data_IF_852614053733
#
_entry.id   IF_852614053733
#
_cell.length_a   1.000
_cell.length_b   1.000
_cell.length_c   1.000
_cell.angle_alpha   90.00
_cell.angle_beta   90.00
_cell.angle_gamma   90.00
#
_symmetry.space_group_name_H-M   'P 1'
#
loop_
_entity.id
_entity.type
_entity.pdbx_description
1 polymer ?
#
# COMPACT_ATOMS: atom_id res chain seq x y z
N UNK A 1 7.87 -6.31 -13.38
CA UNK A 1 8.74 -6.47 -11.65
C UNK A 1 10.35 -6.67 -12.36
N UNK A 2 10.55 -6.76 -13.27
CA UNK A 2 12.01 -7.26 -13.41
C UNK A 2 12.99 -6.23 -13.81
N UNK A 3 12.71 -4.55 -13.95
CA UNK A 3 13.34 -3.47 -13.99
C UNK A 3 13.30 -3.21 -12.73
N UNK A 4 12.26 -2.51 -11.96
CA UNK A 4 11.81 -1.20 -11.16
C UNK A 4 11.89 -1.83 -9.73
N UNK A 5 11.78 -3.44 -9.54
CA UNK A 5 11.86 -4.34 -8.29
C UNK A 5 13.81 -4.47 -8.30
N UNK A 6 14.11 -4.28 -7.13
CA UNK A 6 15.48 -4.44 -7.10
C UNK A 6 15.83 -5.18 -5.74
N UNK A 7 16.53 -6.52 -6.40
CA UNK A 7 16.25 -7.61 -5.12
C UNK A 7 16.96 -7.05 -4.49
N UNK A 8 18.48 -6.09 -4.15
CA UNK A 8 19.45 -5.74 -3.25
C UNK A 8 18.77 -4.70 -2.31
N UNK A 9 18.11 -4.36 -2.38
CA UNK A 9 16.83 -3.58 -2.02
C UNK A 9 15.74 -4.28 -1.00
N UNK A 10 15.18 -5.38 -1.98
CA UNK A 10 14.25 -5.86 -1.45
C UNK A 10 13.14 -4.82 -1.83
N UNK A 11 12.96 -3.72 -2.40
CA UNK A 11 11.67 -2.46 -2.82
C UNK A 11 11.61 -2.47 -4.41
N UNK A 12 10.35 -1.99 -4.90
CA UNK A 12 10.15 -1.24 -5.96
C UNK A 12 10.78 0.24 -5.93
N UNK A 13 11.31 0.85 -6.92
CA UNK A 13 11.63 1.82 -7.33
C UNK A 13 10.82 2.50 -8.03
N UNK A 14 10.33 4.01 -8.26
CA UNK A 14 9.60 4.73 -8.90
C UNK A 14 10.69 5.45 -10.18
N UNK A 15 11.52 5.41 -10.03
CA UNK A 15 12.48 6.22 -11.32
C UNK A 15 14.00 5.17 -11.40
N UNK A 16 14.47 5.07 -12.59
CA UNK A 16 15.69 4.66 -13.07
C UNK A 16 16.08 5.78 -14.24
N UNK A 17 17.41 5.19 -14.19
CA UNK A 17 18.40 5.73 -15.16
C UNK A 17 18.20 5.54 -16.78
N UNK A 18 18.58 5.37 -17.81
CA UNK A 18 17.88 5.13 -19.19
C UNK A 18 18.57 3.82 -19.34
N UNK A 19 19.98 3.54 -18.62
CA UNK A 19 20.61 1.92 -18.95
C UNK A 19 19.74 0.73 -17.28
N UNK A 20 18.92 1.41 -17.02
CA UNK A 20 18.27 0.93 -15.79
C UNK A 20 18.99 1.07 -14.57
N UNK A 21 19.95 1.81 -14.49
CA UNK A 21 20.88 1.69 -13.16
C UNK A 21 20.07 2.83 -12.24
N UNK A 22 20.50 2.37 -10.71
CA UNK A 22 20.04 3.11 -9.55
C UNK A 22 20.50 4.81 -9.69
N UNK A 23 19.94 5.96 -10.37
CA UNK A 23 20.23 6.68 -9.74
C UNK A 23 20.53 7.97 -8.85
N UNK A 24 21.28 8.45 -8.08
CA UNK A 24 21.64 9.30 -7.15
C UNK A 24 20.77 10.91 -7.16
N UNK A 25 20.14 11.09 -7.48
CA UNK A 25 19.48 12.34 -7.73
C UNK A 25 17.82 12.39 -6.82
N UNK A 26 17.16 13.08 -6.80
CA UNK A 26 16.10 13.66 -5.92
C UNK A 26 15.34 12.48 -6.40
N UNK A 27 14.45 12.41 -7.85
CA UNK A 27 14.10 11.64 -8.17
C UNK A 27 13.94 9.83 -8.42
N UNK A 28 15.42 9.90 -8.34
CA UNK A 28 15.98 8.54 -8.51
C UNK A 28 16.42 7.82 -7.12
N UNK A 29 16.13 8.43 -6.39
CA UNK A 29 15.86 7.84 -4.30
C UNK A 29 14.35 8.22 -4.18
N UNK A 30 13.59 8.90 -4.72
CA UNK A 30 12.42 8.71 -4.52
C UNK A 30 11.81 7.47 -4.32
N UNK A 31 10.79 7.06 -3.21
CA UNK A 31 9.96 5.97 -3.40
C UNK A 31 9.05 6.07 -2.95
N UNK A 32 7.37 5.33 -3.62
CA UNK A 32 6.16 5.65 -2.92
C UNK A 32 5.27 4.08 -2.71
N UNK A 33 5.84 3.53 -1.21
CA UNK A 33 5.41 2.58 -0.94
C UNK A 33 3.81 1.70 -1.58
N UNK A 34 2.98 2.95 -1.38
CA UNK A 34 1.28 2.70 -1.47
C UNK A 34 1.37 2.53 -3.25
N UNK A 35 2.23 2.69 -4.11
CA UNK A 35 2.23 2.87 -5.32
C UNK A 35 2.83 0.66 -5.75
N UNK A 36 3.85 0.58 -4.84
CA UNK A 36 4.29 -0.50 -4.74
C UNK A 36 3.63 -1.47 -4.07
N UNK A 37 2.88 -1.37 -3.44
CA UNK A 37 1.97 -2.16 -2.52
C UNK A 37 0.59 -2.19 -3.68
N UNK A 38 0.32 -1.38 -4.36
CA UNK A 38 -0.90 -1.45 -5.17
C UNK A 38 -0.30 -2.42 -6.15
N UNK A 39 0.52 -2.44 -6.73
CA UNK A 39 1.38 -2.75 -7.91
C UNK A 39 1.03 -4.32 -7.32
N UNK A 40 0.99 -5.11 -6.36
CA UNK A 40 1.93 -6.15 -6.12
C UNK A 40 0.12 -6.86 -6.03
N UNK A 41 -0.97 -6.29 -5.72
CA UNK A 41 -2.37 -6.46 -5.79
C UNK A 41 -2.50 -7.50 -6.95
N UNK A 42 -2.27 -6.37 -8.37
CA UNK A 42 -2.41 -6.10 -9.52
C UNK A 42 -1.61 -7.52 -10.19
N UNK A 43 -0.43 -7.44 -9.66
CA UNK A 43 0.28 -8.67 -10.27
C UNK A 43 0.07 -10.30 -9.21
N UNK A 44 -1.08 -10.53 -8.35
CA UNK A 44 -1.58 -11.03 -7.55
C UNK A 44 -2.79 -12.07 -8.43
N UNK A 45 -3.38 -10.98 -8.50
CA UNK A 45 -4.16 -11.46 -9.88
C UNK A 45 -3.97 -11.66 -11.30
N UNK A 46 -3.19 -11.16 -11.30
CA UNK A 46 -2.33 -12.01 -12.62
C UNK A 46 -1.79 -13.26 -12.43
N UNK A 47 -1.28 -13.16 -11.95
CA UNK A 47 -0.88 -14.69 -11.09
C UNK A 47 -1.79 -15.92 -10.94
N UNK A 48 -2.87 -15.25 -10.33
CA UNK A 48 -4.06 -16.51 -10.43
C UNK A 48 -4.68 -16.66 -11.20
N UNK A 49 -4.61 -15.55 -12.01
CA UNK A 49 -4.99 -15.76 -13.78
C UNK A 49 -4.15 -16.67 -14.62
N UNK A 50 -3.03 -16.29 -14.60
CA UNK A 50 -2.23 -17.64 -15.16
C UNK A 50 -2.17 -19.01 -13.92
N UNK A 51 -2.35 -19.58 -13.27
CA UNK A 51 -2.03 -20.47 -12.49
C UNK A 51 -0.73 -20.20 -11.85
N UNK A 52 -0.19 -19.35 -11.74
CA UNK A 52 1.32 -18.88 -11.62
C UNK A 52 1.74 -18.55 -9.90
N UNK A 53 1.64 -19.72 -8.96
CA UNK A 53 1.70 -19.43 -7.82
C UNK A 53 2.86 -18.55 -7.37
N UNK A 54 4.07 -19.11 -8.22
CA UNK A 54 5.10 -18.30 -8.31
C UNK A 54 5.37 -16.70 -8.21
N UNK A 55 4.74 -16.17 -9.26
CA UNK A 55 4.49 -15.20 -9.20
C UNK A 55 3.40 -14.09 -7.59
N UNK A 56 2.21 -14.52 -7.81
CA UNK A 56 1.49 -15.18 -6.27
C UNK A 56 2.84 -14.42 -5.35
N UNK A 57 3.41 -15.36 -4.86
CA UNK A 57 4.31 -15.43 -3.88
C UNK A 57 5.51 -14.76 -3.72
N UNK A 58 5.96 -14.48 -5.00
CA UNK A 58 6.60 -13.14 -5.19
C UNK A 58 6.15 -11.83 -4.80
N UNK A 59 5.05 -11.18 -5.52
CA UNK A 59 4.22 -10.07 -5.08
C UNK A 59 3.90 -9.79 -3.92
N UNK A 60 3.70 -11.26 -2.58
CA UNK A 60 3.36 -11.12 -1.34
C UNK A 60 4.86 -10.64 -0.70
N UNK A 61 5.58 -11.19 -1.22
CA UNK A 61 7.09 -10.67 -0.47
C UNK A 61 7.28 -9.23 -0.88
N UNK A 62 7.13 -9.10 -1.68
CA UNK A 62 7.58 -7.97 -2.25
C UNK A 62 6.51 -6.39 -1.40
N UNK A 63 5.40 -6.97 -1.68
CA UNK A 63 4.21 -5.70 -0.97
C UNK A 63 4.38 -6.36 0.90
N UNK A 64 4.92 -7.18 1.47
CA UNK A 64 5.27 -7.21 3.29
C UNK A 64 6.68 -6.28 3.39
N UNK A 65 7.69 -6.53 2.26
CA UNK A 65 8.55 -5.41 2.70
C UNK A 65 8.41 -4.45 2.08
N UNK A 66 7.57 -3.57 1.26
CA UNK A 66 7.00 -2.43 1.22
C UNK A 66 6.14 -1.46 2.34
N UNK A 67 5.13 -2.57 2.89
CA UNK A 67 4.57 -2.21 3.95
C UNK A 67 5.49 -2.08 5.60
N UNK A 68 6.09 -3.06 5.71
CA UNK A 68 7.22 -2.60 6.45
C UNK A 68 8.53 -1.67 6.76
N UNK A 69 8.73 -1.66 5.29
CA UNK A 69 9.56 0.04 4.78
C UNK A 69 8.60 1.34 5.11
N UNK A 70 8.26 1.60 4.55
CA UNK A 70 6.78 2.50 4.38
C UNK A 70 6.24 2.82 5.72
N UNK A 71 6.15 2.08 6.96
CA UNK A 71 5.32 1.76 8.31
C UNK A 71 6.27 2.66 9.02
N UNK A 72 5.55 3.79 9.22
CA UNK A 72 5.65 4.81 10.49
C UNK A 72 6.21 4.64 12.26
N UNK A 73 6.95 3.87 12.12
CA UNK A 73 6.86 2.84 13.80
C UNK A 73 6.58 4.00 14.87
N UNK A 74 6.75 5.74 14.30
CA UNK A 74 6.17 6.11 15.57
C UNK A 74 4.91 6.52 15.69
N UNK A 75 4.37 7.29 14.95
CA UNK A 75 2.28 7.30 14.94
C UNK A 75 1.89 6.53 14.01
N UNK A 76 2.16 5.08 13.28
CA UNK A 76 1.34 4.57 12.45
C UNK A 76 0.87 5.31 11.21
N UNK A 77 0.48 3.90 10.29
CA UNK A 77 0.40 4.49 9.00
C UNK A 77 1.52 4.62 8.30
N UNK A 78 1.46 4.31 6.86
CA UNK A 78 2.35 4.41 5.66
C UNK A 78 2.54 5.72 5.37
N UNK A 79 3.62 6.03 5.04
CA UNK A 79 3.88 6.93 4.57
C UNK A 79 4.04 7.33 2.96
N UNK A 80 3.84 8.68 2.37
CA UNK A 80 3.13 8.88 1.17
C UNK A 80 4.84 8.66 0.62
N UNK A 81 5.65 8.97 1.00
CA UNK A 81 6.82 8.92 0.32
C UNK A 81 8.41 8.82 0.84
N UNK A 82 8.83 8.38 0.45
CA UNK A 82 10.37 7.94 1.36
C UNK A 82 11.65 8.27 0.19
N UNK A 83 12.75 8.35 0.49
CA UNK A 83 13.82 8.17 0.09
C UNK A 83 15.00 7.36 0.27
N UNK A 84 15.06 6.48 -1.12
CA UNK A 84 15.85 5.08 -0.40
C UNK A 84 16.79 4.97 0.34
N UNK A 85 17.56 6.14 0.60
CA UNK A 85 18.91 6.50 1.35
C UNK A 85 18.53 7.42 2.78
N UNK A 86 17.31 7.82 2.85
CA UNK A 86 16.99 8.26 4.24
C UNK A 86 17.46 10.18 4.54
N UNK A 87 17.75 10.47 2.66
CA UNK A 87 17.82 11.70 3.09
C UNK A 87 16.92 12.93 2.89
N UNK A 88 16.77 13.95 3.03
CA UNK A 88 15.41 15.20 2.78
C UNK A 88 14.62 14.57 1.41
N UNK A 89 13.62 14.48 1.42
CA UNK A 89 12.61 14.73 -0.10
C UNK A 89 12.40 16.03 -0.01
N UNK A 90 12.03 16.29 -1.81
CA UNK A 90 11.58 17.27 -2.07
C UNK A 90 10.29 17.85 -2.31
N UNK A 91 9.32 16.55 -2.11
CA UNK A 91 7.72 16.84 -1.74
C UNK A 91 7.53 16.70 0.07
N UNK A 92 6.77 18.02 -0.45
CA UNK A 92 6.51 18.66 0.96
C UNK A 92 5.57 17.74 1.79
N UNK A 93 4.89 16.97 1.61
CA UNK A 93 3.71 16.39 1.45
C UNK A 93 4.58 14.43 2.30
N UNK A 94 5.63 14.94 2.24
CA UNK A 94 6.37 12.92 2.04
C UNK A 94 5.53 12.47 3.23
N UNK A 95 5.34 12.88 4.51
CA UNK A 95 4.91 12.30 5.59
C UNK A 95 3.44 12.16 6.18
N UNK A 96 2.65 12.20 4.77
CA UNK A 96 1.10 12.65 5.21
C UNK A 96 1.14 11.19 4.99
N UNK A 97 -0.45 10.93 5.57
CA UNK A 97 -1.16 9.89 5.11
C UNK A 97 -2.23 9.76 4.38
N UNK A 98 -2.25 9.24 3.33
CA UNK A 98 -3.18 9.36 2.46
C UNK A 98 -4.46 7.79 2.05
N UNK A 99 -5.41 8.31 2.12
CA UNK A 99 -6.72 7.25 2.37
C UNK A 99 -6.14 6.17 0.81
N UNK A 100 -5.71 6.47 -0.04
CA UNK A 100 -5.57 5.80 -1.43
C UNK A 100 -4.26 4.61 -0.96
N UNK A 101 -3.15 4.91 -0.11
CA UNK A 101 -2.24 3.98 0.25
C UNK A 101 -2.66 3.47 1.31
N UNK A 102 -3.69 3.66 1.99
CA UNK A 102 -4.11 2.46 3.35
C UNK A 102 -5.36 1.95 2.85
N UNK A 103 -5.63 1.99 1.86
CA UNK A 103 -6.92 0.82 1.26
C UNK A 103 -6.34 -0.01 0.37
N UNK A 104 -5.28 0.33 -0.69
CA UNK A 104 -4.80 -0.56 -1.32
C UNK A 104 -4.01 -1.46 -0.49
N UNK A 105 -3.54 -1.05 0.25
CA UNK A 105 -2.60 -1.97 1.39
C UNK A 105 -3.38 -3.19 2.46
N UNK A 106 -4.60 -2.27 2.00
CA UNK A 106 -6.16 -3.70 3.12
C UNK A 106 -6.22 -4.61 1.57
N UNK A 107 -6.21 -4.12 0.74
CA UNK A 107 -6.82 -5.09 -0.58
C UNK A 107 -5.28 -6.09 -0.62
N UNK A 108 -4.59 -5.35 -1.04
CA UNK A 108 -2.94 -6.31 -1.13
C UNK A 108 -2.67 -7.16 0.08
N UNK A 109 -3.22 -6.87 1.34
CA UNK A 109 -2.22 -7.84 2.42
C UNK A 109 -3.89 -8.45 2.77
N UNK A 110 -4.97 -8.58 2.23
CA UNK A 110 -6.20 -9.60 2.65
C UNK A 110 -6.00 -10.41 1.34
N UNK A 111 -5.57 -10.12 0.06
CA UNK A 111 -5.78 -10.82 -1.00
C UNK A 111 -4.55 -11.76 -0.72
N UNK A 112 -3.34 -11.38 -0.57
CA UNK A 112 -2.01 -11.94 0.45
C UNK A 112 -2.64 -13.60 0.62
N UNK A 113 -3.24 -12.79 2.09
CA UNK A 113 -4.02 -14.04 2.86
C UNK A 113 -4.60 -15.12 1.87
N UNK A 114 -5.45 -14.55 1.20
CA UNK A 114 -6.16 -15.29 0.57
C UNK A 114 -5.69 -16.51 -0.15
N UNK A 115 -4.85 -15.82 -0.97
CA UNK A 115 -4.08 -16.66 -2.08
C UNK A 115 -3.10 -17.69 -1.34
N UNK A 116 -2.52 -17.54 -0.35
CA UNK A 116 -0.91 -18.02 0.05
C UNK A 116 -0.88 -18.10 1.38
N UNK A 117 -2.37 -18.00 2.47
CA UNK A 117 -2.70 -18.29 4.01
C UNK A 117 -1.32 -17.87 4.57
N UNK A 118 -0.47 -16.22 3.98
CA UNK A 118 0.99 -16.55 4.99
C UNK A 118 0.38 -15.40 5.85
N UNK A 119 0.39 -15.78 7.10
CA UNK A 119 -0.18 -15.23 8.35
C UNK A 119 0.83 -13.70 8.65
N UNK A 120 1.61 -13.29 7.88
CA UNK A 120 1.75 -12.25 8.44
C UNK A 120 1.45 -11.39 7.43
N UNK A 121 0.40 -11.69 6.09
CA UNK A 121 -0.24 -10.54 5.71
C UNK A 121 -1.67 -10.52 6.63
N UNK A 122 -2.27 -11.90 7.10
CA UNK A 122 -3.39 -11.17 8.10
C UNK A 122 -2.97 -10.05 8.66
N UNK A 123 -2.22 -10.03 9.75
CA UNK A 123 -0.77 -9.64 10.59
C UNK A 123 -1.43 -8.46 10.35
N UNK A 124 -0.49 -7.81 9.04
CA UNK A 124 -0.75 -6.45 8.19
C UNK A 124 -1.72 -6.18 7.89
N UNK A 125 -2.62 -6.76 7.46
CA UNK A 125 -3.99 -6.50 6.97
C UNK A 125 -5.29 -6.02 8.32
N UNK A 126 -4.86 -6.74 9.44
CA UNK A 126 -5.57 -6.48 10.78
C UNK A 126 -4.80 -4.75 11.71
N UNK A 127 -3.56 -4.93 11.41
CA UNK A 127 -2.68 -3.74 11.83
C UNK A 127 -3.44 -2.40 10.87
N UNK A 128 -3.04 -2.07 9.41
CA UNK A 128 -3.84 -1.50 8.86
C UNK A 128 -5.22 -1.75 9.09
N UNK A 129 -6.15 -2.23 9.15
CA UNK A 129 -7.68 -2.30 9.60
C UNK A 129 -7.67 -1.18 10.50
N UNK A 130 -7.22 -1.69 11.83
CA UNK A 130 -7.30 -0.58 13.37
C UNK A 130 -7.31 0.60 12.72
N UNK A 131 -5.53 1.08 12.22
CA UNK A 131 -5.20 2.10 11.60
C UNK A 131 -6.34 3.21 10.95
N UNK A 132 -6.72 2.43 10.36
CA UNK A 132 -8.15 3.46 9.15
C UNK A 132 -9.29 3.59 9.81
N UNK A 133 -9.88 2.45 10.59
CA UNK A 133 -10.63 2.90 11.59
C UNK A 133 -10.59 3.77 12.34
N UNK A 134 -9.50 3.77 12.98
CA UNK A 134 -8.92 5.11 13.97
C UNK A 134 -9.21 6.09 13.66
N UNK A 135 -8.48 6.99 12.23
CA UNK A 135 -7.90 7.76 11.75
C UNK A 135 -8.44 8.60 10.56
N UNK A 136 -9.02 7.43 9.72
CA UNK A 136 -9.63 7.70 8.35
C UNK A 136 -11.01 7.83 8.38
N UNK A 137 -11.74 7.25 9.04
CA UNK A 137 -13.59 7.60 8.99
C UNK A 137 -13.95 8.42 9.73
N UNK A 138 -14.99 8.85 9.18
CA UNK A 138 -15.26 10.47 9.93
C UNK A 138 -16.64 9.61 10.85
N UNK A 139 -16.93 9.55 12.07
CA UNK A 139 -18.15 9.10 12.96
C UNK A 139 -19.64 10.10 12.56
N UNK A 140 -19.49 10.65 12.05
CA UNK A 140 -20.88 11.36 11.60
C UNK A 140 -21.02 11.50 10.37
N UNK A 141 -20.38 11.66 9.62
CA UNK A 141 -20.68 11.31 8.11
C UNK A 141 -19.95 10.11 7.12
N UNK A 142 -20.52 9.12 6.23
CA UNK A 142 -19.88 8.69 5.46
C UNK A 142 -18.68 9.10 4.51
N UNK A 143 -17.74 7.98 4.19
CA UNK A 143 -16.64 8.22 3.64
C UNK A 143 -15.29 8.75 4.56
N UNK A 144 -14.18 7.98 3.89
CA UNK A 144 -13.09 8.38 4.66
C UNK A 144 -12.61 10.00 4.44
N UNK A 145 -12.07 10.58 5.28
CA UNK A 145 -10.97 11.81 5.21
C UNK A 145 -10.10 11.26 4.31
N UNK A 146 -9.44 12.03 3.16
CA UNK A 146 -8.29 11.79 2.67
C UNK A 146 -6.66 11.97 2.71
N UNK A 147 -6.62 13.04 3.66
CA UNK A 147 -5.11 13.57 3.60
C UNK A 147 -5.28 13.96 5.50
N UNK A 148 -4.18 13.11 6.13
CA UNK A 148 -4.16 13.08 7.94
C UNK A 148 -2.51 13.46 7.58
N UNK A 149 -2.15 14.60 9.07
CA UNK A 149 -0.93 14.63 8.88
C UNK A 149 0.24 13.20 9.42
N UNK A 150 1.27 13.64 9.92
CA UNK A 150 1.91 12.43 10.32
C UNK A 150 1.65 11.98 11.57
N UNK A 151 0.93 12.68 12.13
CA UNK A 151 0.49 12.20 13.72
C UNK A 151 -0.96 11.55 13.63
N UNK A 152 -1.62 11.66 12.38
CA UNK A 152 -2.61 10.59 11.89
C UNK A 152 -4.09 11.53 12.09
N UNK A 153 -3.94 12.77 12.60
CA UNK A 153 -4.71 14.10 12.78
C UNK A 153 -5.47 14.29 10.65
N UNK A 154 -6.31 14.31 11.26
CA UNK A 154 -7.17 15.12 9.51
C UNK A 154 -6.70 16.38 8.88
N UNK A 155 -6.00 16.14 8.17
CA UNK A 155 -5.40 17.98 7.80
C UNK A 155 -6.74 18.57 6.56
N UNK A 156 -7.46 18.03 5.89
CA UNK A 156 -8.56 18.48 5.32
C UNK A 156 -9.68 17.39 5.46
N UNK A 157 -10.80 18.33 6.08
CA UNK A 157 -12.27 17.84 5.97
C UNK A 157 -12.87 17.47 4.56
N UNK A 158 -12.33 18.02 3.86
CA UNK A 158 -12.97 17.69 2.18
C UNK A 158 -12.93 16.31 2.28
N UNK A 159 -13.65 15.63 1.48
CA UNK A 159 -13.86 14.09 1.52
C UNK A 159 -14.10 14.21 -0.14
N UNK A 160 -14.08 15.03 -1.25
CA UNK A 160 -13.64 14.73 -2.51
C UNK A 160 -13.30 15.57 -3.08
N UNK A 161 -12.08 15.53 -4.31
CA UNK A 161 -11.33 16.76 -4.39
C UNK A 161 -10.77 16.03 -5.84
N UNK A 162 -9.84 16.83 -6.82
CA UNK A 162 -9.19 16.75 -7.78
C UNK A 162 -8.34 15.32 -7.58
N UNK A 163 -8.22 14.31 -6.54
CA UNK A 163 -7.31 12.97 -6.49
C UNK A 163 -8.16 12.14 -5.97
N UNK A 164 -9.31 12.45 -4.82
CA UNK A 164 -10.26 11.60 -4.09
C UNK A 164 -11.35 11.71 -4.68
N UNK A 165 -11.29 10.70 -6.12
CA UNK A 165 -13.08 10.52 -6.05
C UNK A 165 -13.50 9.38 -5.36
N UNK A 166 -14.45 8.56 -5.93
CA UNK A 166 -15.21 7.41 -6.02
C UNK A 166 -14.51 5.98 -6.42
N UNK A 167 -13.38 6.01 -6.66
CA UNK A 167 -12.53 4.95 -6.91
C UNK A 167 -11.56 3.71 -6.00
N UNK A 168 -11.19 4.50 -5.45
CA UNK A 168 -10.14 3.68 -4.46
C UNK A 168 -11.06 3.41 -3.04
N UNK A 169 -11.27 4.03 -2.18
CA UNK A 169 -12.59 4.05 -1.35
C UNK A 169 -13.83 2.65 -1.37
N UNK A 170 -14.47 3.11 -2.28
CA UNK A 170 -15.38 1.64 -2.96
C UNK A 170 -14.83 0.52 -3.39
N UNK A 171 -14.45 1.28 -4.24
CA UNK A 171 -13.68 -0.15 -4.98
C UNK A 171 -12.56 -1.36 -3.94
N UNK A 172 -12.27 -0.59 -3.22
CA UNK A 172 -11.31 -1.84 -2.01
C UNK A 172 -11.90 -1.97 -1.27
N UNK A 173 -12.95 -1.24 -0.72
CA UNK A 173 -13.97 -1.85 0.47
C UNK A 173 -14.85 -3.15 -0.16
N UNK A 174 -15.27 -2.84 -1.78
CA UNK A 174 -15.82 -4.26 -1.97
C UNK A 174 -14.94 -5.59 -2.61
N UNK A 175 -13.47 -5.32 -2.68
CA UNK A 175 -12.56 -6.30 -3.10
C UNK A 175 -11.99 -6.53 -1.39
N UNK A 176 -11.69 -6.09 -0.63
CA UNK A 176 -12.01 -6.51 0.85
C UNK A 176 -12.94 -7.41 1.14
N UNK A 177 -13.87 -6.73 0.91
CA UNK A 177 -15.20 -7.90 1.17
C UNK A 177 -15.42 -9.09 0.60
N UNK A 178 -15.03 -9.28 -0.92
CA UNK A 178 -15.12 -10.51 -1.26
C UNK A 178 -13.93 -11.46 -1.33
N UNK A 179 -12.88 -10.75 -0.73
CA UNK A 179 -11.63 -11.29 0.00
C UNK A 179 -12.16 -12.51 0.96
N UNK A 180 -12.71 -11.36 2.13
CA UNK A 180 -13.32 -12.46 3.24
C UNK A 180 -14.25 -13.02 3.42
N UNK A 181 -15.71 -13.40 1.83
CA UNK A 181 -16.61 -14.15 1.98
C UNK A 181 -15.31 -15.30 1.52
N UNK A 182 -14.51 -15.09 0.52
CA UNK A 182 -13.83 -16.49 -0.01
C UNK A 182 -13.20 -17.28 1.11
N UNK A 183 -12.75 -16.68 2.16
CA UNK A 183 -11.51 -16.83 3.23
C UNK A 183 -12.85 -17.47 3.94
N UNK A 184 -13.77 -17.14 4.51
CA UNK A 184 -14.72 -17.69 5.34
C UNK A 184 -14.92 -18.97 4.42
N UNK A 185 -15.76 -18.95 3.41
CA UNK A 185 -15.94 -20.58 2.40
C UNK A 185 -15.04 -21.32 2.75
N UNK A 186 -13.89 -20.81 2.88
CA UNK A 186 -12.94 -22.32 3.16
C UNK A 186 -12.86 -22.79 4.45
N UNK A 187 -13.31 -22.08 5.03
CA UNK A 187 -12.96 -22.19 6.79
C UNK A 187 -14.23 -22.92 6.83
N UNK A 188 -15.69 -23.19 6.14
CA UNK A 188 -17.11 -23.79 6.80
C UNK A 188 -17.09 -25.40 5.81
#
# INVERSE_FOLDING_TARGET
MDVFYRPELGLIVEHLGTDNELVDCMDGRLLNPGHAIEAMWFIMDLGKRLGDQALIEKAVKIALAEAEYGWDKQYGGIFYFMDRLGRPLQQLEWDQKLWWVHIETLITMIKGYELTGNAECLAWFERIHDYVWSHFMDPEHPEWFGYLNRQGEVLLTLKGGKWKGCFHVPRGLMQVYQSLERIAEKHD
#
